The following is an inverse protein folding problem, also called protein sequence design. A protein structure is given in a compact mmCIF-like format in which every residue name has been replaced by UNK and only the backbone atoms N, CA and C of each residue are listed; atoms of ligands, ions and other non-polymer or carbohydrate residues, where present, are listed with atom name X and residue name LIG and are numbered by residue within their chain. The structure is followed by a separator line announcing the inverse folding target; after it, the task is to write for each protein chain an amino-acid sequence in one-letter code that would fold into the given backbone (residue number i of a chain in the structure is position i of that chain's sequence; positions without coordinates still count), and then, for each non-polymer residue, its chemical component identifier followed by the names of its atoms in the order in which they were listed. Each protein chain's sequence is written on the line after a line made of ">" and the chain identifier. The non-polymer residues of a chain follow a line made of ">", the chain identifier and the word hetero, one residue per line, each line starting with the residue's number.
data_IF_431075553435
#
_entry.id   IF_431075553435
#
_cell.length_a   1.000
_cell.length_b   1.000
_cell.length_c   1.000
_cell.angle_alpha   90.00
_cell.angle_beta   90.00
_cell.angle_gamma   90.00
#
_symmetry.space_group_name_H-M   'P 1'
#
loop_
_entity.id
_entity.type
_entity.pdbx_description
1 polymer ?
#
# COMPACT_ATOMS: atom_id res chain seq x y z
N UNK A 1 -46.88 54.20 -17.33
CA UNK A 1 -46.18 54.77 -18.18
C UNK A 1 -44.93 54.60 -17.85
N UNK A 2 -44.38 53.79 -19.07
CA UNK A 2 -42.62 53.91 -18.56
C UNK A 2 -42.37 54.47 -20.11
N UNK A 3 -41.28 55.02 -19.87
CA UNK A 3 -40.29 55.98 -21.05
C UNK A 3 -38.65 55.93 -20.35
N UNK A 4 -37.66 55.72 -21.08
CA UNK A 4 -37.18 54.84 -22.19
C UNK A 4 -35.88 55.07 -22.02
N UNK A 5 -35.03 54.04 -22.41
CA UNK A 5 -33.59 53.85 -22.34
C UNK A 5 -32.90 54.24 -23.72
N UNK A 6 -31.80 54.56 -23.59
CA UNK A 6 -30.83 55.34 -24.31
C UNK A 6 -29.72 54.39 -24.94
N UNK A 7 -30.45 53.82 -26.12
CA UNK A 7 -29.15 53.35 -27.26
C UNK A 7 -27.92 53.93 -27.49
N UNK A 8 -26.90 53.18 -27.63
CA UNK A 8 -26.05 53.89 -28.79
C UNK A 8 -24.67 52.96 -28.40
N UNK A 9 -24.75 51.81 -29.84
CA UNK A 9 -23.86 51.97 -30.62
C UNK A 9 -22.70 51.85 -31.20
N UNK A 10 -21.98 50.27 -31.04
CA UNK A 10 -20.83 49.94 -32.03
C UNK A 10 -20.13 50.78 -32.71
N UNK A 11 -19.18 50.79 -32.90
CA UNK A 11 -17.68 50.86 -33.81
C UNK A 11 -16.16 50.14 -33.43
N UNK A 12 -16.28 49.39 -33.79
CA UNK A 12 -14.91 48.80 -33.72
C UNK A 12 -13.63 49.38 -34.13
N UNK A 13 -12.54 49.14 -34.57
CA UNK A 13 -11.06 49.18 -35.51
C UNK A 13 -10.19 49.14 -34.45
N UNK A 14 -9.00 48.85 -34.80
CA UNK A 14 -8.51 47.46 -35.71
C UNK A 14 -7.00 46.58 -35.12
N UNK A 15 -6.49 45.69 -35.57
CA UNK A 15 -6.20 44.84 -35.11
C UNK A 15 -4.39 45.39 -35.50
N UNK A 16 -3.87 44.90 -34.55
CA UNK A 16 -1.70 45.12 -34.50
C UNK A 16 -1.67 43.67 -34.23
N UNK A 17 -0.84 43.25 -35.58
CA UNK A 17 -0.37 41.83 -35.44
C UNK A 17 1.09 42.08 -34.93
N UNK A 18 1.06 40.76 -34.39
CA UNK A 18 2.69 40.06 -33.68
C UNK A 18 3.07 38.99 -33.70
N UNK A 19 3.61 38.80 -35.33
CA UNK A 19 4.37 37.48 -35.03
C UNK A 19 4.84 36.30 -34.33
N UNK A 20 3.97 34.90 -35.20
CA UNK A 20 4.11 33.92 -34.50
C UNK A 20 5.68 33.51 -34.50
N UNK A 21 6.65 33.17 -33.93
CA UNK A 21 7.62 32.47 -33.32
C UNK A 21 7.11 30.62 -33.45
N UNK A 22 7.03 29.86 -34.12
CA UNK A 22 6.87 28.50 -33.49
C UNK A 22 8.09 27.23 -33.09
N UNK A 23 7.78 27.42 -32.22
CA UNK A 23 8.99 26.14 -31.60
C UNK A 23 8.31 24.84 -31.45
N UNK A 24 8.26 24.13 -32.17
CA UNK A 24 7.82 22.41 -31.95
C UNK A 24 8.47 21.89 -30.29
N UNK A 25 8.14 21.09 -29.80
CA UNK A 25 8.75 20.51 -29.32
C UNK A 25 8.32 18.60 -29.39
N UNK A 26 10.07 18.39 -29.88
CA UNK A 26 10.16 16.32 -30.26
C UNK A 26 10.20 16.28 -28.75
N UNK A 27 9.83 14.98 -28.72
CA UNK A 27 10.14 14.10 -27.46
C UNK A 27 8.89 13.52 -26.33
N UNK A 28 8.51 12.30 -26.87
CA UNK A 28 7.98 11.09 -26.01
C UNK A 28 9.06 10.16 -25.60
N UNK A 29 8.83 9.91 -24.55
CA UNK A 29 9.01 8.23 -23.75
C UNK A 29 7.96 8.77 -22.42
N UNK A 30 7.18 8.09 -22.13
CA UNK A 30 6.94 6.28 -21.83
C UNK A 30 6.67 6.48 -19.91
N UNK A 31 5.42 6.34 -19.64
CA UNK A 31 4.74 6.05 -18.24
C UNK A 31 5.52 4.75 -17.81
N UNK A 32 6.23 4.61 -16.77
CA UNK A 32 6.59 3.09 -15.82
C UNK A 32 5.53 3.09 -14.66
N UNK A 33 4.91 2.39 -14.31
CA UNK A 33 4.24 1.58 -13.52
C UNK A 33 4.71 1.57 -12.36
N UNK A 34 3.55 2.30 -11.60
CA UNK A 34 3.63 2.22 -9.80
C UNK A 34 3.29 0.60 -9.66
N UNK A 35 3.72 -0.36 -8.70
CA UNK A 35 3.57 -1.33 -8.13
C UNK A 35 2.19 -1.37 -7.27
N UNK A 36 1.48 -2.43 -7.12
CA UNK A 36 0.08 -2.50 -6.46
C UNK A 36 0.35 -2.49 -4.84
N UNK A 37 -0.09 -1.71 -4.00
CA UNK A 37 -0.19 -1.93 -2.34
C UNK A 37 -1.47 -3.25 -2.12
N UNK A 38 -1.52 -4.02 -1.15
CA UNK A 38 -1.97 -5.11 -0.62
C UNK A 38 -3.20 -4.04 -0.11
N UNK A 39 -5.05 -4.43 -0.51
CA UNK A 39 -5.92 -4.17 -0.12
C UNK A 39 -6.00 -5.08 1.64
N UNK A 40 -5.65 -4.21 2.58
CA UNK A 40 -6.57 -4.98 4.05
C UNK A 40 -8.16 -4.64 4.30
N UNK A 41 -8.55 -5.61 4.34
CA UNK A 41 -9.89 -5.90 5.10
C UNK A 41 -10.34 -5.10 5.97
N UNK A 42 -11.44 -4.59 5.99
CA UNK A 42 -12.41 -3.90 7.03
C UNK A 42 -13.05 -4.78 8.31
N UNK A 43 -12.04 -4.47 9.74
CA UNK A 43 -13.17 -5.34 10.57
C UNK A 43 -13.69 -3.96 11.55
N UNK A 44 -15.41 -4.24 11.98
CA UNK A 44 -15.71 -3.29 12.39
C UNK A 44 -16.13 -3.76 13.79
N UNK A 45 -16.23 -2.67 14.99
CA UNK A 45 -17.16 -2.42 15.44
C UNK A 45 -16.48 -2.97 17.83
N UNK A 46 -16.50 -2.39 18.13
CA UNK A 46 -16.60 -2.88 19.78
C UNK A 46 -17.79 -2.60 20.19
N UNK A 47 -18.94 -2.99 21.11
CA UNK A 47 -18.32 -3.10 22.19
C UNK A 47 -19.23 -3.69 23.38
N UNK A 48 -18.40 -3.97 25.04
CA UNK A 48 -18.76 -4.04 26.30
C UNK A 48 -19.88 -4.97 26.33
N UNK A 49 -19.01 -6.00 27.70
CA UNK A 49 -19.56 -5.99 29.11
C UNK A 49 -19.86 -7.74 29.43
N UNK A 50 -19.33 -7.62 31.03
CA UNK A 50 -19.62 -8.55 32.22
C UNK A 50 -19.30 -10.18 31.72
N UNK A 51 -18.67 -10.58 32.70
CA UNK A 51 -18.73 -11.36 34.03
C UNK A 51 -18.44 -12.62 33.63
N UNK A 52 -17.30 -13.37 34.10
CA UNK A 52 -17.12 -14.76 35.10
C UNK A 52 -17.65 -15.90 34.19
N UNK A 53 -16.66 -16.77 34.32
CA UNK A 53 -16.90 -18.12 34.85
C UNK A 53 -15.49 -18.73 35.14
N UNK A 54 -15.17 -19.47 36.17
CA UNK A 54 -13.80 -19.73 36.77
C UNK A 54 -13.07 -21.38 36.30
N UNK A 55 -11.84 -21.13 36.43
CA UNK A 55 -11.14 -22.84 36.43
C UNK A 55 -11.49 -24.50 36.17
N UNK A 56 -10.25 -24.48 35.17
CA UNK A 56 -9.56 -25.72 36.43
C UNK A 56 -8.43 -26.10 35.61
N UNK A 57 -7.37 -26.78 36.06
CA UNK A 57 -5.96 -26.75 35.37
C UNK A 57 -5.87 -28.79 35.34
N UNK A 58 -5.71 -28.92 34.27
CA UNK A 58 -4.90 -30.98 34.70
C UNK A 58 -5.56 -32.01 34.66
N UNK A 59 -5.55 -32.99 33.94
CA UNK A 59 -5.39 -34.44 34.43
C UNK A 59 -4.84 -35.04 33.14
N UNK A 60 -4.09 -35.68 33.95
CA UNK A 60 -3.08 -36.77 33.57
C UNK A 60 -3.86 -37.98 33.94
N UNK A 61 -3.06 -39.28 33.63
CA UNK A 61 -3.60 -40.61 34.17
C UNK A 61 -4.79 -41.46 33.77
N UNK A 62 -4.08 -42.64 33.33
CA UNK A 62 -4.40 -44.37 33.71
C UNK A 62 -5.44 -44.69 33.23
N UNK A 63 -4.98 -45.99 32.29
CA UNK A 63 -6.15 -47.11 32.18
C UNK A 63 -6.69 -47.70 33.28
N UNK A 64 -8.05 -48.67 32.79
CA UNK A 64 -8.22 -49.90 33.73
C UNK A 64 -8.55 -50.80 32.80
N UNK A 65 -7.90 -52.27 32.82
CA UNK A 65 -8.51 -53.21 32.90
C UNK A 65 -9.99 -54.44 32.00
N UNK A 66 -9.22 -55.47 31.79
CA UNK A 66 -10.22 -56.53 30.98
C UNK A 66 -11.39 -56.95 31.70
N UNK A 67 -12.48 -57.72 30.73
CA UNK A 67 -12.72 -59.39 30.90
C UNK A 67 -13.01 -59.83 29.63
N UNK A 68 -12.48 -60.61 28.65
CA UNK A 68 -13.54 -62.35 28.67
C UNK A 68 -14.53 -62.40 28.14
N UNK A 69 -14.83 -63.06 27.01
CA UNK A 69 -14.00 -64.47 26.18
C UNK A 69 -15.47 -64.61 25.16
N UNK A 70 -15.14 -65.97 24.73
CA UNK A 70 -15.89 -67.19 23.92
C UNK A 70 -15.86 -66.36 22.22
N UNK A 71 -16.29 -67.79 21.27
CA UNK A 71 -15.99 -68.77 20.88
C UNK A 71 -15.75 -68.29 19.38
N UNK A 72 -15.69 -68.84 18.19
CA UNK A 72 -15.26 -70.47 18.12
C UNK A 72 -14.14 -70.90 17.03
N UNK A 73 -13.97 -71.96 17.06
CA UNK A 73 -12.87 -73.10 16.12
C UNK A 73 -13.14 -72.65 14.65
N UNK A 74 -12.56 -72.95 13.63
CA UNK A 74 -11.29 -73.88 13.24
C UNK A 74 -10.40 -73.66 12.19
N UNK A 75 -9.21 -74.26 12.08
CA UNK A 75 -8.47 -75.72 11.97
C UNK A 75 -7.52 -75.37 11.99
N UNK A 76 -6.55 -77.30 11.89
CA UNK A 76 -5.45 -77.01 11.98
C UNK A 76 -4.70 -77.36 10.94
N UNK A 77 -3.22 -77.08 11.31
CA UNK A 77 -2.07 -77.95 11.35
C UNK A 77 -1.19 -78.26 9.85
N UNK A 78 -0.24 -78.29 9.32
CA UNK A 78 1.13 -78.69 9.81
C UNK A 78 2.55 -77.53 8.98
N UNK A 79 3.03 -77.88 9.97
CA UNK A 79 4.77 -77.32 10.00
C UNK A 79 5.78 -78.35 10.22
N UNK A 80 6.55 -78.41 9.96
CA UNK A 80 7.78 -79.21 9.78
C UNK A 80 8.05 -80.78 9.75
N UNK A 81 8.73 -81.30 8.56
CA UNK A 81 10.03 -82.17 9.17
C UNK A 81 10.99 -81.61 8.02
N UNK A 82 12.37 -81.20 8.84
CA UNK A 82 13.43 -80.84 7.56
C UNK A 82 13.96 -82.01 7.64
N UNK A 83 15.23 -82.27 6.93
CA UNK A 83 16.40 -83.20 6.61
C UNK A 83 16.41 -84.91 5.81
N UNK A 84 17.47 -84.30 4.81
CA UNK A 84 18.20 -85.76 4.47
C UNK A 84 17.15 -86.91 3.51
N UNK A 85 17.99 -86.82 2.19
CA UNK A 85 18.53 -88.36 1.74
C UNK A 85 17.96 -87.99 -0.11
N UNK A 86 19.29 -88.30 -0.82
CA UNK A 86 19.33 -89.59 -1.72
C UNK A 86 18.93 -88.66 -2.84
N UNK A 87 19.96 -89.02 -3.83
CA UNK A 87 19.82 -88.17 -5.62
C UNK A 87 18.81 -88.98 -6.61
N UNK A 88 18.43 -88.68 -7.72
CA UNK A 88 18.51 -89.68 -8.76
C UNK A 88 18.32 -87.95 -9.53
N UNK A 89 19.15 -87.90 -10.91
CA UNK A 89 19.35 -86.80 -11.94
C UNK A 89 17.75 -87.04 -13.11
N UNK A 90 17.63 -85.92 -13.46
CA UNK A 90 17.95 -85.39 -14.96
C UNK A 90 17.60 -83.75 -15.16
N UNK A 91 18.02 -84.09 -16.41
CA UNK A 91 18.35 -82.57 -17.06
C UNK A 91 17.30 -81.62 -17.39
N UNK A 92 17.85 -80.04 -17.67
CA UNK A 92 17.36 -79.30 -18.02
C UNK A 92 15.91 -78.75 -19.24
N UNK A 93 15.19 -77.92 -19.24
CA UNK A 93 15.53 -76.46 -19.98
C UNK A 93 14.55 -75.24 -19.52
N UNK A 94 15.58 -74.19 -19.93
CA UNK A 94 14.89 -73.14 -20.59
C UNK A 94 14.56 -71.87 -19.49
N UNK A 95 15.71 -71.21 -19.36
CA UNK A 95 15.93 -69.61 -19.24
C UNK A 95 14.92 -68.60 -19.93
N UNK A 96 14.77 -67.95 -19.17
CA UNK A 96 14.32 -66.43 -19.42
C UNK A 96 13.41 -65.32 -18.27
N UNK A 97 13.14 -65.98 -16.89
CA UNK A 97 12.26 -65.12 -15.74
C UNK A 97 13.53 -64.30 -15.00
N UNK A 98 15.08 -64.06 -15.28
CA UNK A 98 16.07 -63.15 -14.08
C UNK A 98 15.82 -62.04 -14.69
N UNK A 99 15.51 -61.41 -16.21
CA UNK A 99 16.14 -59.90 -15.96
C UNK A 99 14.97 -59.34 -16.40
N UNK A 100 13.71 -59.60 -16.62
CA UNK A 100 12.36 -58.67 -15.83
C UNK A 100 12.52 -57.92 -14.64
N UNK A 101 12.84 -58.58 -13.55
CA UNK A 101 12.62 -58.18 -12.44
C UNK A 101 13.84 -57.44 -11.88
N UNK A 102 14.62 -57.55 -12.36
CA UNK A 102 16.30 -56.93 -11.92
C UNK A 102 15.82 -55.38 -12.48
N UNK A 103 15.28 -55.18 -13.83
CA UNK A 103 14.94 -54.40 -14.86
C UNK A 103 14.03 -53.32 -13.79
N UNK A 104 12.90 -54.03 -13.49
CA UNK A 104 12.07 -53.32 -12.95
C UNK A 104 12.45 -52.25 -11.49
N UNK A 105 13.19 -53.10 -10.79
CA UNK A 105 13.75 -52.33 -9.19
C UNK A 105 14.94 -51.57 -9.71
N UNK A 106 15.54 -51.37 -10.53
CA UNK A 106 16.56 -50.26 -11.30
C UNK A 106 15.27 -49.05 -11.61
N UNK A 107 14.30 -49.75 -12.33
CA UNK A 107 13.59 -47.98 -13.21
C UNK A 107 12.76 -47.49 -12.24
N UNK A 108 12.73 -48.01 -10.79
CA UNK A 108 11.75 -47.60 -9.88
C UNK A 108 13.46 -46.73 -8.94
N UNK A 109 14.30 -47.27 -9.07
CA UNK A 109 15.38 -46.19 -8.17
C UNK A 109 15.48 -45.14 -9.07
N UNK A 110 15.90 -44.97 -10.27
CA UNK A 110 15.79 -43.62 -11.34
C UNK A 110 14.72 -43.31 -11.34
N UNK A 111 13.28 -43.53 -11.24
CA UNK A 111 12.14 -42.64 -10.73
C UNK A 111 12.24 -42.13 -9.60
N UNK A 112 12.72 -42.63 -8.26
CA UNK A 112 12.89 -41.84 -7.01
C UNK A 112 13.75 -40.73 -7.25
N UNK A 113 15.11 -41.14 -7.99
CA UNK A 113 16.21 -39.90 -8.28
C UNK A 113 15.40 -39.34 -8.48
N UNK A 114 14.34 -38.94 -10.08
CA UNK A 114 13.84 -37.95 -10.70
C UNK A 114 12.89 -37.82 -10.08
N UNK A 115 11.95 -37.97 -9.07
CA UNK A 115 11.24 -37.60 -8.07
C UNK A 115 11.93 -36.53 -6.90
N UNK A 116 12.85 -36.68 -6.56
CA UNK A 116 13.65 -36.06 -5.50
C UNK A 116 14.33 -34.98 -6.10
N UNK A 117 14.92 -34.80 -7.38
CA UNK A 117 15.46 -33.98 -8.06
C UNK A 117 14.58 -32.84 -8.66
N UNK A 118 13.11 -33.14 -8.72
CA UNK A 118 12.34 -32.26 -9.45
C UNK A 118 11.66 -31.92 -7.58
N UNK A 119 12.09 -32.78 -6.89
CA UNK A 119 10.95 -32.20 -5.49
C UNK A 119 12.09 -30.95 -4.85
N UNK A 120 13.93 -31.37 -5.35
CA UNK A 120 14.49 -30.30 -5.00
C UNK A 120 14.79 -29.11 -5.59
N UNK A 121 14.92 -28.95 -7.10
CA UNK A 121 14.49 -27.76 -7.92
C UNK A 121 13.28 -26.99 -7.77
N UNK A 122 12.02 -27.80 -7.57
CA UNK A 122 10.79 -26.78 -6.98
C UNK A 122 11.10 -26.06 -5.87
N UNK A 123 11.87 -26.92 -4.30
CA UNK A 123 12.09 -26.07 -3.15
C UNK A 123 12.91 -25.25 -3.33
N UNK A 124 14.03 -25.72 -3.81
CA UNK A 124 15.26 -24.25 -4.35
C UNK A 124 14.39 -23.43 -5.21
N UNK A 125 13.19 -23.36 -5.76
CA UNK A 125 12.73 -22.16 -6.78
C UNK A 125 11.83 -21.58 -6.21
N UNK A 126 11.21 -22.81 -4.99
CA UNK A 126 9.97 -21.48 -4.00
C UNK A 126 11.45 -20.64 -2.76
N UNK A 127 12.16 -21.33 -2.31
CA UNK A 127 13.14 -20.96 -1.23
C UNK A 127 13.72 -19.41 -2.23
N UNK A 128 13.63 -19.65 -3.30
CA UNK A 128 14.77 -18.17 -4.11
C UNK A 128 13.31 -16.93 -4.14
N UNK A 129 12.04 -17.82 -4.46
CA UNK A 129 10.79 -16.69 -4.65
C UNK A 129 11.20 -16.06 -3.07
N UNK A 130 11.23 -16.98 -1.96
CA UNK A 130 10.52 -16.35 -0.80
C UNK A 130 11.89 -15.64 0.28
N UNK A 131 12.81 -15.17 -1.00
CA UNK A 131 14.36 -14.71 -0.28
C UNK A 131 13.80 -13.56 -1.05
N UNK A 132 13.58 -13.11 -2.56
CA UNK A 132 13.30 -12.25 -3.10
C UNK A 132 12.41 -11.43 -2.15
N UNK A 133 11.02 -11.94 -2.18
CA UNK A 133 10.07 -11.39 -1.07
C UNK A 133 10.15 -10.46 0.09
N UNK A 134 11.50 -11.37 0.74
CA UNK A 134 11.85 -11.59 2.31
C UNK A 134 12.52 -10.04 2.03
N UNK A 135 13.80 -9.96 1.00
CA UNK A 135 14.55 -8.88 1.09
C UNK A 135 13.87 -7.73 0.88
N UNK A 136 12.45 -7.15 0.16
CA UNK A 136 11.31 -6.60 -0.54
C UNK A 136 11.16 -5.82 0.49
N UNK A 137 10.57 -6.56 1.72
CA UNK A 137 9.10 -6.41 2.59
C UNK A 137 11.09 -5.88 3.80
N UNK A 138 11.71 -6.61 3.92
CA UNK A 138 13.05 -6.23 4.88
C UNK A 138 13.30 -4.58 4.68
N UNK A 139 13.13 -3.97 3.18
CA UNK A 139 13.80 -2.83 2.71
C UNK A 139 12.46 -1.91 3.47
N UNK A 140 11.15 -1.86 3.25
CA UNK A 140 10.11 -1.42 3.91
C UNK A 140 10.08 -1.38 5.49
N UNK A 141 10.47 -2.57 5.56
CA UNK A 141 10.28 -2.50 7.34
C UNK A 141 11.29 -1.50 7.99
N UNK A 142 12.61 -1.83 7.59
CA UNK A 142 13.87 -0.73 7.53
C UNK A 142 13.20 1.20 7.36
N UNK A 143 12.80 1.72 6.62
CA UNK A 143 12.36 2.48 5.98
C UNK A 143 11.42 2.81 7.11
N UNK A 144 10.49 2.34 7.37
CA UNK A 144 9.44 2.07 8.69
C UNK A 144 9.91 2.61 9.56
N UNK A 145 10.67 1.97 10.01
CA UNK A 145 11.50 1.86 11.93
C UNK A 145 12.61 2.68 11.46
N UNK A 146 13.04 3.57 10.60
CA UNK A 146 13.74 4.40 10.99
C UNK A 146 12.95 5.61 10.86
N UNK A 147 11.75 5.75 9.92
CA UNK A 147 10.82 6.74 9.78
C UNK A 147 10.48 7.00 11.54
N UNK A 148 9.56 6.18 11.69
CA UNK A 148 9.15 5.91 13.00
C UNK A 148 10.36 6.24 14.43
N UNK A 149 11.40 5.72 14.37
CA UNK A 149 12.44 5.94 15.22
C UNK A 149 12.55 7.99 15.05
N UNK A 150 12.79 8.32 13.44
CA UNK A 150 13.14 9.56 13.86
C UNK A 150 11.54 10.64 14.06
N UNK A 151 10.57 10.06 14.02
CA UNK A 151 9.35 10.77 14.82
C UNK A 151 9.07 10.62 15.96
N UNK A 152 9.86 9.57 16.62
CA UNK A 152 9.99 9.13 18.30
C UNK A 152 10.99 10.30 18.78
N UNK A 153 12.45 10.20 18.21
CA UNK A 153 13.18 10.97 18.51
C UNK A 153 13.15 12.76 18.47
N UNK A 154 12.48 13.47 17.37
CA UNK A 154 11.59 14.86 17.45
C UNK A 154 10.81 14.78 18.58
N UNK A 155 9.52 13.52 18.39
CA UNK A 155 8.39 14.03 19.73
C UNK A 155 9.43 13.75 21.34
N UNK A 156 10.49 13.07 21.53
CA UNK A 156 11.30 13.20 22.44
C UNK A 156 12.02 14.24 22.86
N UNK A 157 12.88 15.41 21.79
CA UNK A 157 13.39 16.35 21.83
C UNK A 157 12.36 17.68 22.26
N UNK A 158 11.26 17.58 22.16
CA UNK A 158 9.89 18.32 22.65
C UNK A 158 9.86 18.26 24.55
N UNK A 159 10.41 17.14 25.01
CA UNK A 159 10.46 16.94 26.51
C UNK A 159 11.06 17.28 27.20
N UNK A 160 12.12 17.58 26.61
CA UNK A 160 13.56 17.74 27.21
C UNK A 160 14.00 19.06 27.24
N UNK A 161 13.50 20.03 27.54
CA UNK A 161 13.76 21.69 27.82
C UNK A 161 15.06 22.06 27.82
N UNK A 162 16.35 21.50 26.84
CA UNK A 162 17.44 22.21 26.37
C UNK A 162 17.85 21.69 25.08
N UNK A 163 17.06 21.51 24.24
CA UNK A 163 17.37 21.57 22.86
C UNK A 163 17.20 22.93 22.04
N UNK A 164 17.28 23.18 21.15
CA UNK A 164 16.74 24.51 20.49
C UNK A 164 15.29 24.09 20.01
N UNK A 165 14.44 23.97 20.74
CA UNK A 165 12.90 24.44 20.55
C UNK A 165 12.77 25.26 19.05
N UNK A 166 12.82 24.68 17.70
CA UNK A 166 11.86 24.99 16.79
C UNK A 166 10.91 25.64 17.32
N UNK A 167 10.84 26.65 18.47
CA UNK A 167 9.29 27.34 18.55
C UNK A 167 8.91 28.38 17.57
N UNK A 168 9.80 28.50 16.28
CA UNK A 168 9.26 29.25 15.16
C UNK A 168 9.56 28.69 13.65
N UNK A 169 8.91 28.86 13.01
CA UNK A 169 8.84 28.39 11.48
C UNK A 169 10.35 28.50 10.99
N UNK A 170 10.77 28.19 10.17
CA UNK A 170 11.90 28.05 9.03
C UNK A 170 11.83 29.06 8.53
N UNK A 171 13.10 29.95 8.09
CA UNK A 171 12.52 31.31 7.35
C UNK A 171 11.89 31.14 5.90
N UNK A 172 11.11 32.18 5.70
CA UNK A 172 10.33 31.77 4.63
C UNK A 172 8.88 30.95 5.34
N UNK A 173 8.35 30.56 6.24
CA UNK A 173 7.27 30.01 6.30
C UNK A 173 6.78 30.97 7.21
N UNK A 174 5.24 30.75 7.85
CA UNK A 174 4.51 31.61 8.21
C UNK A 174 4.06 30.54 9.34
N UNK A 175 4.39 30.96 10.76
CA UNK A 175 3.34 30.31 11.94
C UNK A 175 1.76 30.15 12.03
N UNK A 176 1.15 29.58 12.10
CA UNK A 176 -0.55 29.19 12.68
C UNK A 176 -0.31 28.34 13.55
N UNK A 177 -0.88 28.83 14.89
CA UNK A 177 -0.59 27.54 15.68
C UNK A 177 0.31 26.85 16.03
N UNK A 178 0.46 25.11 16.15
CA UNK A 178 1.37 24.22 16.19
C UNK A 178 1.79 23.75 14.73
N UNK A 179 1.36 24.61 13.20
CA UNK A 179 2.07 24.26 12.14
C UNK A 179 2.68 25.76 11.26
N UNK A 180 3.52 24.86 10.17
CA UNK A 180 4.28 26.03 9.43
C UNK A 180 3.49 25.95 8.33
N UNK A 181 3.36 26.63 7.65
CA UNK A 181 3.15 26.92 6.07
C UNK A 181 3.88 27.82 5.29
N UNK A 182 4.07 27.28 3.74
CA UNK A 182 4.85 28.07 3.03
C UNK A 182 4.38 28.15 1.61
N UNK A 183 3.61 29.42 1.26
CA UNK A 183 3.41 30.02 0.48
C UNK A 183 4.68 30.10 -1.09
N UNK A 184 4.04 29.20 -2.06
CA UNK A 184 5.17 28.78 -2.77
C UNK A 184 5.05 30.69 -4.08
N UNK A 185 6.23 30.76 -4.36
CA UNK A 185 6.22 31.90 -5.07
C UNK A 185 6.64 31.35 -7.17
N UNK A 186 6.36 30.52 -7.17
CA UNK A 186 6.92 29.58 -8.15
C UNK A 186 5.31 28.92 -8.66
N UNK A 187 5.04 28.11 -10.01
CA UNK A 187 3.99 27.34 -10.18
C UNK A 187 4.40 26.12 -10.73
N UNK A 188 3.57 24.52 -10.33
CA UNK A 188 4.33 23.76 -10.33
C UNK A 188 2.43 23.06 -10.60
N UNK A 189 2.87 20.96 -11.14
CA UNK A 189 2.15 20.87 -11.50
C UNK A 189 1.41 19.88 -9.66
N UNK A 190 0.48 19.49 -9.65
CA UNK A 190 0.20 18.98 -8.18
C UNK A 190 1.37 18.04 -7.87
N UNK A 191 1.86 17.03 -8.53
CA UNK A 191 3.02 16.06 -8.12
C UNK A 191 3.77 16.48 -8.16
N UNK A 192 4.65 17.25 -8.64
CA UNK A 192 5.60 18.16 -8.57
C UNK A 192 5.68 18.85 -7.33
N UNK A 193 4.74 19.90 -7.28
CA UNK A 193 4.49 20.50 -5.86
C UNK A 193 4.49 19.79 -4.56
N UNK A 194 3.66 18.71 -4.25
CA UNK A 194 3.90 17.54 -3.55
C UNK A 194 5.86 17.27 -3.18
N UNK A 195 5.85 17.01 -4.05
CA UNK A 195 7.77 16.90 -3.90
C UNK A 195 8.34 17.87 -3.30
N UNK A 196 7.87 19.12 -3.58
CA UNK A 196 8.78 20.01 -3.30
C UNK A 196 8.33 20.42 -1.78
N UNK A 197 7.05 19.90 -1.20
CA UNK A 197 6.87 19.72 0.11
C UNK A 197 6.99 18.71 0.97
N UNK A 198 7.34 17.64 0.43
CA UNK A 198 8.40 16.30 0.67
C UNK A 198 9.91 16.72 0.67
N UNK A 199 10.29 17.39 0.05
CA UNK A 199 11.67 17.50 -0.07
C UNK A 199 11.70 18.72 1.17
N UNK A 200 11.04 19.55 1.54
CA UNK A 200 11.16 20.53 2.73
C UNK A 200 10.55 20.05 4.00
N UNK A 201 10.07 18.68 4.34
CA UNK A 201 9.61 17.60 5.48
C UNK A 201 8.51 18.35 5.50
N UNK A 202 7.80 18.38 4.15
CA UNK A 202 6.22 18.51 4.94
C UNK A 202 5.44 17.89 3.48
N UNK A 203 4.17 18.60 3.80
CA UNK A 203 3.27 17.96 2.27
C UNK A 203 2.47 18.87 2.12
N UNK A 204 1.72 19.29 1.03
CA UNK A 204 0.74 19.71 0.34
C UNK A 204 -0.23 20.43 1.74
N UNK A 205 -0.57 21.22 1.73
CA UNK A 205 -1.56 21.85 3.28
C UNK A 205 -2.42 21.03 3.02
N UNK A 206 -3.32 20.22 4.20
CA UNK A 206 -4.51 19.64 4.84
C UNK A 206 -4.76 20.85 5.77
N UNK A 207 -6.53 21.21 5.42
CA UNK A 207 -7.29 22.20 6.30
C UNK A 207 -8.19 21.24 6.98
N UNK A 208 -8.53 21.97 8.11
CA UNK A 208 -9.01 20.88 9.03
C UNK A 208 -9.88 21.92 9.85
N UNK A 209 -9.80 23.01 10.28
CA UNK A 209 -10.52 24.16 10.76
C UNK A 209 -11.06 25.12 10.23
N UNK A 210 -11.90 26.04 10.40
CA UNK A 210 -12.54 27.67 9.87
C UNK A 210 -11.25 28.27 10.30
N UNK A 211 -10.75 28.21 11.02
CA UNK A 211 -9.21 29.53 11.36
C UNK A 211 -8.22 28.88 10.04
N UNK A 212 -7.85 27.14 10.48
CA UNK A 212 -6.95 27.74 9.68
C UNK A 212 -6.99 28.06 8.06
N UNK A 213 -8.39 27.55 7.94
CA UNK A 213 -9.00 28.16 6.18
C UNK A 213 -9.36 29.42 6.02
N UNK A 214 -9.51 30.23 7.19
CA UNK A 214 -9.28 31.59 7.35
C UNK A 214 -7.38 32.12 6.48
N UNK A 215 -7.06 31.66 7.83
CA UNK A 215 -5.31 31.72 7.68
C UNK A 215 -4.79 31.69 6.42
N UNK A 216 -4.98 30.51 5.57
CA UNK A 216 -5.06 30.28 4.06
C UNK A 216 -5.12 31.02 3.30
N UNK A 217 -6.53 31.12 3.59
CA UNK A 217 -7.30 32.02 2.09
C UNK A 217 -7.00 33.70 1.92
N UNK A 218 -5.97 34.55 3.57
CA UNK A 218 -5.86 35.65 3.28
C UNK A 218 -4.27 35.87 3.09
N UNK A 219 -3.86 35.03 2.03
CA UNK A 219 -2.34 34.68 1.68
C UNK A 219 -2.25 34.42 0.30
N UNK A 220 -3.56 33.99 -0.39
CA UNK A 220 -3.96 33.70 -1.56
C UNK A 220 -3.22 34.62 -2.69
N UNK A 221 -3.14 35.96 -2.47
CA UNK A 221 -2.77 37.35 -3.14
C UNK A 221 -3.55 37.09 -4.78
N UNK A 222 -4.66 36.61 -5.01
CA UNK A 222 -5.72 36.62 -5.96
C UNK A 222 -5.11 35.33 -6.74
N UNK A 223 -4.60 34.07 -6.61
CA UNK A 223 -3.90 33.23 -7.13
C UNK A 223 -4.60 31.95 -7.11
N UNK A 224 -4.55 31.25 -8.03
CA UNK A 224 -4.80 29.42 -7.49
C UNK A 224 -3.52 29.01 -6.98
N UNK A 225 -4.31 28.31 -5.57
CA UNK A 225 -3.30 27.41 -5.35
C UNK A 225 -3.87 25.68 -5.27
N UNK A 226 -2.59 25.13 -5.58
CA UNK A 226 -2.80 23.75 -5.23
C UNK A 226 -2.88 23.25 -3.44
N UNK A 227 -4.00 22.74 -3.21
CA UNK A 227 -4.13 22.28 -1.82
C UNK A 227 -3.57 20.27 -1.88
N UNK A 228 -3.48 19.82 -0.62
CA UNK A 228 -2.90 18.20 -0.21
C UNK A 228 -4.62 17.54 -0.76
N UNK A 229 -5.22 17.64 -0.65
CA UNK A 229 -6.12 16.41 -1.27
C UNK A 229 -6.59 16.01 -2.76
N UNK A 230 -6.41 15.22 -3.21
CA UNK A 230 -6.94 14.10 -4.19
C UNK A 230 -7.83 13.30 -3.98
N UNK A 231 -8.19 12.60 -5.10
CA UNK A 231 -9.10 11.55 -5.32
C UNK A 231 -8.84 11.00 -6.61
N UNK A 232 -7.36 11.09 -6.76
CA UNK A 232 -6.86 9.94 -7.88
C UNK A 232 -6.67 8.60 -7.78
N UNK A 233 -6.80 7.79 -6.35
CA UNK A 233 -7.14 6.75 -6.04
C UNK A 233 -8.41 5.85 -6.18
N UNK A 234 -10.00 6.74 -5.98
CA UNK A 234 -10.70 6.42 -6.56
C UNK A 234 -11.68 7.87 -6.49
N UNK A 235 -12.33 7.77 -7.28
CA UNK A 235 -12.68 8.91 -8.25
C UNK A 235 -14.10 8.91 -7.01
N UNK A 236 -14.01 10.47 -6.53
CA UNK A 236 -15.23 10.69 -5.48
C UNK A 236 -15.00 10.69 -3.99
N UNK A 237 -13.77 9.84 -3.89
CA UNK A 237 -13.50 9.90 -2.42
C UNK A 237 -12.05 10.79 -2.39
N UNK A 238 -12.47 11.96 -1.74
CA UNK A 238 -11.09 12.94 -1.42
C UNK A 238 -10.26 12.78 -0.72
N UNK A 239 -9.13 12.65 -0.42
CA UNK A 239 -8.07 12.20 0.53
C UNK A 239 -7.04 13.24 0.49
N UNK A 240 -6.46 13.49 1.81
CA UNK A 240 -5.05 14.35 1.82
C UNK A 240 -4.07 13.71 1.59
N UNK A 241 -3.06 14.59 0.78
CA UNK A 241 -1.78 14.14 0.36
C UNK A 241 -0.65 13.34 2.19
N UNK A 242 -1.46 13.79 3.24
CA UNK A 242 -0.72 13.20 4.14
C UNK A 242 -0.56 11.85 5.04
N UNK A 243 -2.23 11.16 3.92
CA UNK A 243 -2.67 9.97 4.26
C UNK A 243 -4.08 9.59 4.06
N UNK A 244 -4.71 8.64 4.21
CA UNK A 244 -5.59 8.48 4.11
C UNK A 244 -6.74 9.05 4.93
N UNK A 245 -6.53 10.32 5.21
CA UNK A 245 -8.04 10.75 5.91
C UNK A 245 -9.24 11.96 5.20
N UNK A 246 -10.21 11.42 4.93
CA UNK A 246 -11.55 12.29 4.27
C UNK A 246 -11.59 13.49 4.18
N UNK A 247 -11.52 14.09 3.44
CA UNK A 247 -11.32 15.74 2.71
C UNK A 247 -13.52 15.88 3.66
N UNK A 248 -13.18 17.48 4.15
CA UNK A 248 -14.72 17.59 4.39
C UNK A 248 -15.32 18.39 3.63
N UNK A 249 -16.17 18.15 3.24
CA UNK A 249 -17.13 19.17 2.04
C UNK A 249 -17.52 20.86 2.53
N UNK A 250 -17.32 21.07 3.60
CA UNK A 250 -17.50 22.70 4.56
C UNK A 250 -16.58 23.66 3.46
N UNK A 251 -15.59 23.52 2.80
CA UNK A 251 -15.66 24.81 1.92
C UNK A 251 -14.81 24.31 0.47
N UNK A 252 -15.95 23.62 -0.33
CA UNK A 252 -16.00 23.33 -1.24
C UNK A 252 -16.79 24.25 -2.19
N UNK A 253 -16.98 24.84 -3.04
CA UNK A 253 -17.52 25.61 -4.01
C UNK A 253 -18.29 24.77 -4.75
N UNK A 254 -20.14 25.36 -4.03
CA UNK A 254 -20.74 25.26 -4.91
C UNK A 254 -20.90 24.25 -6.26
N UNK A 255 -20.89 22.80 -6.37
CA UNK A 255 -21.60 22.09 -7.54
C UNK A 255 -20.15 21.96 -7.84
N UNK A 256 -18.98 21.97 -7.59
CA UNK A 256 -17.40 21.45 -8.27
C UNK A 256 -17.64 19.83 -7.72
N UNK A 257 -17.63 19.23 -6.98
CA UNK A 257 -18.10 18.16 -6.50
C UNK A 257 -18.85 17.07 -7.33
N UNK A 258 -20.00 17.85 -8.11
CA UNK A 258 -20.48 17.13 -9.07
C UNK A 258 -20.28 17.05 -10.35
N UNK A 259 -18.89 17.39 -10.74
CA UNK A 259 -18.01 17.47 -12.25
C UNK A 259 -17.41 16.26 -12.30
N UNK A 260 -17.60 15.46 -13.08
CA UNK A 260 -16.92 14.03 -13.69
C UNK A 260 -15.72 13.79 -14.06
N UNK A 261 -14.95 13.00 -14.08
CA UNK A 261 -13.93 12.41 -14.47
C UNK A 261 -12.74 13.26 -14.58
N UNK A 262 -11.68 13.60 -14.37
CA UNK A 262 -10.68 13.97 -15.18
C UNK A 262 -9.82 15.34 -13.86
N UNK A 263 -11.07 15.92 -13.28
CA UNK A 263 -9.86 17.28 -12.51
C UNK A 263 -10.10 16.13 -10.80
N UNK A 264 -9.01 15.61 -10.41
CA UNK A 264 -8.60 14.76 -8.97
C UNK A 264 -7.65 15.26 -8.29
N UNK A 265 -7.05 16.22 -8.44
CA UNK A 265 -6.03 17.50 -7.57
C UNK A 265 -7.30 18.79 -6.98
N UNK A 266 -7.34 18.92 -5.89
CA UNK A 266 -7.73 20.06 -5.48
C UNK A 266 -6.89 21.36 -5.45
N UNK A 267 -7.52 22.34 -5.33
CA UNK A 267 -7.62 23.89 -5.64
C UNK A 267 -8.03 24.64 -4.48
N UNK A 268 -7.35 25.56 -4.50
CA UNK A 268 -8.37 26.42 -3.28
C UNK A 268 -8.35 27.72 -4.69
N UNK A 269 -9.10 28.47 -4.71
CA UNK A 269 -9.75 29.54 -5.80
C UNK A 269 -9.20 31.01 -4.90
N UNK A 270 -9.32 31.78 -5.74
CA UNK A 270 -8.76 33.56 -4.81
C UNK A 270 -9.60 33.56 -4.27
N UNK A 271 -11.27 33.33 -4.17
CA UNK A 271 -11.98 34.02 -2.82
C UNK A 271 -11.86 32.80 -1.71
N UNK A 272 -10.99 32.01 -1.65
CA UNK A 272 -11.17 30.95 -0.48
C UNK A 272 -11.70 29.36 -0.89
N UNK A 273 -12.66 29.29 -1.24
CA UNK A 273 -13.44 28.18 -1.93
C UNK A 273 -12.50 27.19 -2.73
N UNK A 274 -12.86 25.71 -2.32
CA UNK A 274 -12.05 24.75 -2.63
C UNK A 274 -12.98 24.36 -3.98
N UNK A 275 -11.95 23.61 -5.09
CA UNK A 275 -12.49 23.26 -6.36
C UNK A 275 -11.62 22.00 -6.60
N UNK A 276 -11.71 21.92 -7.66
CA UNK A 276 -10.62 19.97 -8.39
C UNK A 276 -10.55 20.71 -10.00
N UNK A 277 -9.11 20.49 -10.11
CA UNK A 277 -9.22 20.57 -11.66
C UNK A 277 -7.45 19.47 -12.30
N UNK A 278 -7.30 19.89 -12.83
CA UNK A 278 -6.93 19.07 -13.66
C UNK A 278 -5.26 19.02 -13.33
N UNK A 279 -4.87 17.92 -12.69
CA UNK A 279 -3.67 17.65 -11.90
C UNK A 279 -1.89 18.00 -12.76
N UNK A 280 -2.10 18.51 -13.57
CA UNK A 280 -0.80 18.79 -14.48
C UNK A 280 -0.88 20.00 -14.65
N UNK A 281 -2.01 21.20 -14.68
CA UNK A 281 -2.14 22.47 -14.29
C UNK A 281 -1.09 23.01 -13.69
N UNK A 282 -0.26 24.50 -13.79
CA UNK A 282 0.64 25.11 -13.13
C UNK A 282 0.46 25.88 -12.38
N UNK A 283 -0.23 25.15 -10.99
CA UNK A 283 -0.72 26.29 -10.35
C UNK A 283 0.03 27.01 -8.91
N UNK A 284 0.55 27.76 -8.26
CA UNK A 284 0.91 27.66 -6.84
C UNK A 284 0.19 26.88 -5.79
N UNK A 285 1.26 26.35 -4.50
CA UNK A 285 1.04 25.54 -3.94
C UNK A 285 1.32 25.59 -2.57
N UNK A 286 1.04 25.42 -1.44
CA UNK A 286 0.92 25.45 -0.33
C UNK A 286 1.60 24.40 0.48
N UNK A 287 2.63 24.73 1.35
CA UNK A 287 2.84 23.44 2.31
C UNK A 287 2.82 23.66 3.25
N UNK A 288 2.50 22.49 4.35
CA UNK A 288 2.60 22.09 6.01
C UNK A 288 2.91 21.54 6.47
N UNK A 289 3.33 21.80 7.34
CA UNK A 289 3.96 20.98 8.25
C UNK A 289 3.90 21.44 10.04
N UNK A 290 3.99 20.27 10.94
CA UNK A 290 4.00 21.10 12.21
C UNK A 290 5.10 21.34 12.75
N UNK A 291 5.51 22.49 13.73
CA UNK A 291 6.07 22.63 14.38
C UNK A 291 6.89 21.32 15.41
N UNK A 292 8.50 21.28 15.13
CA UNK A 292 9.05 20.12 16.20
C UNK A 292 9.39 21.12 16.83
N UNK A 293 9.49 20.44 18.27
CA UNK A 293 9.94 20.96 19.54
C UNK A 293 11.40 20.48 19.43
#
# INVERSE_FOLDING_TARGET
>A
MAMEAQYGNWLSDPETQSSSTELQPKGIYVCALAPPFPLKTKELYSPNSLENENDYDDASFVTPRVPQSQRESSERVISAVKEAGVMKSKEDPSVSKSTERKDQRSLHVIILYVLVAVCFVMWAGLLSLFLLKYTAISEELHTLKTNYSEKLIRASLCDNGNSSVFTSCPRGWEKEEENCYYFSKEKKNWTDAQWDCINRQAHLVSIWTDQEQGFVKDRLNNEIHWLGMTDLEEEGKWRWAEGDLLVSTAFWKIGELKKGAGNNCGIMHPHGTWGSDVCSLPYRWICKKKLIC
#
